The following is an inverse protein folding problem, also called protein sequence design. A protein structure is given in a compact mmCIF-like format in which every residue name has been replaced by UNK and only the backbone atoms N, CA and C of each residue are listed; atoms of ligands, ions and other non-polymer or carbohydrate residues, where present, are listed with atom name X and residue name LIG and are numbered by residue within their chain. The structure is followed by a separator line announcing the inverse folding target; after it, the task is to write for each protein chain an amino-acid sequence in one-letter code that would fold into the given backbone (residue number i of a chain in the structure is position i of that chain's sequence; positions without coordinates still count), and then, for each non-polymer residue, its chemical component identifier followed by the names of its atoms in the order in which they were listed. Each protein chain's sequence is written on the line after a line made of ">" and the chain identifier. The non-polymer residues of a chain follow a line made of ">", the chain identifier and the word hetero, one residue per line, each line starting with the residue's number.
data_IF_014420470490
#
_entry.id   IF_014420470490
#
_cell.length_a   1.000
_cell.length_b   1.000
_cell.length_c   1.000
_cell.angle_alpha   90.00
_cell.angle_beta   90.00
_cell.angle_gamma   90.00
#
_symmetry.space_group_name_H-M   'P 1'
#
loop_
_entity.id
_entity.type
_entity.pdbx_description
1 polymer ?
#
# COMPACT_ATOMS: atom_id res chain seq x y z
N UNK A 1 -3.22 -32.28 -8.67
CA UNK A 1 -4.16 -32.39 -9.73
C UNK A 1 -3.80 -33.87 -10.17
N UNK A 2 -5.28 -34.50 -10.57
CA UNK A 2 -4.93 -35.69 -10.63
C UNK A 2 -4.97 -35.36 -12.07
N UNK A 3 -3.80 -36.77 -12.79
CA UNK A 3 -3.87 -36.72 -14.18
C UNK A 3 -4.13 -37.73 -14.88
N UNK A 4 -5.54 -37.87 -15.40
CA UNK A 4 -6.14 -38.69 -16.30
C UNK A 4 -5.69 -39.52 -17.44
N UNK A 5 -4.89 -40.66 -17.59
CA UNK A 5 -4.64 -41.49 -19.18
C UNK A 5 -5.19 -42.46 -19.14
N UNK A 6 -5.86 -42.48 -19.62
CA UNK A 6 -6.76 -44.02 -20.15
C UNK A 6 -6.97 -44.40 -19.24
N UNK A 7 -8.08 -44.00 -18.46
CA UNK A 7 -8.82 -44.11 -17.07
C UNK A 7 -8.06 -44.40 -15.76
N UNK A 8 -6.97 -44.67 -15.40
CA UNK A 8 -5.71 -44.52 -14.70
C UNK A 8 -5.83 -43.24 -14.31
N UNK A 9 -5.95 -43.07 -12.99
CA UNK A 9 -5.76 -41.57 -12.11
C UNK A 9 -4.01 -41.60 -11.81
N UNK A 10 -3.24 -40.54 -11.93
CA UNK A 10 -1.96 -40.53 -11.24
C UNK A 10 -1.91 -40.52 -9.49
N UNK A 11 -0.98 -40.73 -9.17
CA UNK A 11 -0.90 -41.27 -7.70
C UNK A 11 -0.16 -39.84 -7.33
N UNK A 12 -1.04 -39.27 -5.77
CA UNK A 12 -0.93 -38.26 -5.18
C UNK A 12 0.70 -38.08 -5.07
N UNK A 13 1.53 -37.76 -5.46
CA UNK A 13 3.40 -37.21 -4.94
C UNK A 13 3.15 -36.37 -4.12
N UNK A 14 4.09 -36.57 -2.89
CA UNK A 14 4.10 -35.57 -2.02
C UNK A 14 5.33 -34.74 -2.65
N UNK A 15 5.30 -32.88 -2.48
CA UNK A 15 6.62 -32.23 -2.99
C UNK A 15 7.11 -32.37 -2.11
N UNK A 16 8.35 -32.92 -1.47
CA UNK A 16 9.14 -32.66 -0.66
C UNK A 16 10.11 -31.19 -0.55
N UNK A 17 10.29 -30.63 -1.85
CA UNK A 17 11.01 -29.49 -1.83
C UNK A 17 10.41 -28.45 -3.17
N UNK A 18 10.93 -26.86 -2.63
CA UNK A 18 10.38 -26.44 -3.77
C UNK A 18 8.52 -26.17 -3.12
N UNK A 19 8.19 -24.58 -3.90
CA UNK A 19 7.32 -23.71 -3.90
C UNK A 19 5.93 -23.79 -4.88
N UNK A 20 4.85 -24.37 -4.59
CA UNK A 20 3.38 -24.30 -5.59
C UNK A 20 3.69 -22.94 -6.71
N UNK A 21 4.36 -23.27 -8.39
CA UNK A 21 3.57 -22.48 -8.48
C UNK A 21 2.14 -21.52 -8.82
N UNK A 22 1.73 -20.28 -8.65
CA UNK A 22 0.78 -20.02 -8.96
C UNK A 22 0.13 -19.69 -7.65
N UNK A 23 0.57 -20.04 -6.66
CA UNK A 23 0.05 -20.19 -5.16
C UNK A 23 -0.33 -18.74 -4.37
N UNK A 24 -0.87 -18.24 -4.11
CA UNK A 24 -0.99 -16.91 -3.42
C UNK A 24 0.45 -16.88 -2.62
N UNK A 25 0.51 -17.54 -1.82
CA UNK A 25 1.76 -17.22 -0.65
C UNK A 25 3.53 -17.55 -1.11
N UNK A 26 3.35 -18.01 -2.80
CA UNK A 26 4.25 -18.86 -3.34
C UNK A 26 5.20 -17.50 -3.72
N UNK A 27 5.19 -15.99 -4.07
CA UNK A 27 5.73 -15.39 -4.59
C UNK A 27 6.55 -14.50 -3.16
N UNK A 28 5.52 -14.56 -1.89
CA UNK A 28 6.24 -13.79 -0.70
C UNK A 28 7.02 -15.05 0.08
N UNK A 29 7.15 -16.76 0.03
CA UNK A 29 7.88 -17.35 0.57
C UNK A 29 9.06 -17.69 -1.10
N UNK A 30 9.09 -16.85 -1.79
CA UNK A 30 10.14 -17.02 -3.13
C UNK A 30 11.05 -16.05 -2.63
N UNK A 31 10.07 -14.55 -2.15
CA UNK A 31 10.75 -13.52 -1.88
C UNK A 31 12.17 -13.58 -0.62
N UNK A 32 11.59 -14.63 0.78
CA UNK A 32 12.07 -14.74 1.59
C UNK A 32 13.33 -15.31 1.07
N UNK A 33 13.50 -16.32 0.31
CA UNK A 33 14.38 -17.30 -0.04
C UNK A 33 15.14 -16.64 -0.58
N UNK A 34 14.85 -15.67 -1.56
CA UNK A 34 15.82 -14.14 -1.93
C UNK A 34 16.73 -13.44 -1.38
N UNK A 35 15.92 -13.19 -0.23
CA UNK A 35 16.41 -12.01 0.89
C UNK A 35 17.66 -12.75 1.16
N UNK A 36 17.42 -13.71 1.54
CA UNK A 36 18.80 -14.84 2.29
C UNK A 36 20.46 -15.09 1.16
N UNK A 37 19.37 -15.40 -0.11
CA UNK A 37 20.60 -15.59 -0.73
C UNK A 37 21.28 -14.18 -1.38
N UNK A 38 20.51 -12.85 -1.25
CA UNK A 38 20.85 -11.65 -1.54
C UNK A 38 21.67 -11.40 -0.52
N UNK A 39 21.50 -11.61 0.52
CA UNK A 39 22.35 -11.17 2.17
C UNK A 39 23.68 -11.85 1.83
N UNK A 40 23.57 -13.48 1.00
CA UNK A 40 24.88 -14.05 1.05
C UNK A 40 25.81 -13.38 -0.14
N UNK A 41 24.98 -13.15 -1.12
CA UNK A 41 25.47 -12.41 -2.07
C UNK A 41 26.77 -10.95 -1.63
N UNK A 42 25.77 -10.04 -1.23
CA UNK A 42 26.18 -8.74 -0.73
C UNK A 42 27.20 -9.02 0.20
N UNK A 43 27.84 -10.23 1.28
CA UNK A 43 28.73 -10.33 1.65
C UNK A 43 30.12 -10.60 0.97
N UNK A 44 29.44 -11.19 -0.20
CA UNK A 44 30.71 -10.92 -1.65
C UNK A 44 31.26 -10.30 -2.34
N UNK A 45 32.35 -10.09 -2.39
CA UNK A 45 32.71 -8.76 -3.33
C UNK A 45 32.72 -8.87 -4.43
N UNK A 46 32.08 -9.92 -5.11
CA UNK A 46 32.16 -10.59 -6.80
C UNK A 46 30.69 -10.34 -7.18
N UNK A 47 30.33 -10.28 -7.94
CA UNK A 47 28.61 -10.60 -8.64
C UNK A 47 28.66 -12.08 -9.11
N UNK A 48 27.71 -13.20 -8.88
CA UNK A 48 27.40 -14.28 -9.51
C UNK A 48 26.85 -14.80 -10.40
N UNK A 49 27.09 -15.59 -11.01
CA UNK A 49 26.45 -16.31 -12.55
C UNK A 49 26.57 -17.74 -11.97
N UNK A 50 25.31 -17.79 -12.65
CA UNK A 50 24.83 -19.83 -12.64
C UNK A 50 25.51 -20.08 -14.01
N UNK A 51 26.43 -21.15 -14.11
CA UNK A 51 26.64 -22.13 -15.26
C UNK A 51 26.03 -23.36 -15.19
N UNK A 52 25.12 -24.31 -15.46
CA UNK A 52 24.95 -25.02 -15.65
C UNK A 52 26.20 -26.13 -15.86
N UNK A 53 26.01 -26.65 -14.68
CA UNK A 53 27.29 -27.69 -14.40
C UNK A 53 28.03 -27.59 -12.98
N UNK A 54 27.57 -26.47 -12.32
CA UNK A 54 28.01 -26.95 -11.01
C UNK A 54 29.55 -25.90 -9.95
N UNK A 55 29.99 -24.78 -11.24
CA UNK A 55 31.01 -23.75 -10.74
C UNK A 55 30.31 -22.52 -11.36
N UNK A 56 30.37 -22.14 -10.24
CA UNK A 56 29.88 -20.64 -10.08
C UNK A 56 31.06 -19.70 -10.54
N UNK A 57 31.32 -19.03 -11.69
CA UNK A 57 32.06 -17.84 -11.92
C UNK A 57 31.79 -16.83 -12.45
N UNK A 58 32.15 -15.66 -11.92
CA UNK A 58 31.76 -14.42 -11.73
C UNK A 58 32.51 -13.46 -12.99
N UNK A 59 31.76 -13.11 -14.04
CA UNK A 59 32.18 -12.06 -15.06
C UNK A 59 31.75 -11.11 -15.43
N UNK A 60 32.31 -10.19 -15.45
CA UNK A 60 32.11 -8.63 -15.42
C UNK A 60 31.53 -8.87 -17.39
N UNK A 61 30.22 -8.58 -17.82
CA UNK A 61 29.55 -8.59 -18.76
C UNK A 61 29.37 -7.48 -19.45
N UNK A 62 30.14 -7.18 -20.59
CA UNK A 62 29.72 -5.75 -21.26
C UNK A 62 27.86 -5.61 -21.54
N UNK A 63 27.53 -6.03 -21.61
CA UNK A 63 25.92 -6.32 -22.17
C UNK A 63 25.36 -7.26 -21.57
N UNK A 64 24.06 -6.87 -21.13
CA UNK A 64 23.44 -7.69 -20.34
C UNK A 64 21.58 -7.17 -20.92
N UNK A 65 20.63 -7.98 -21.17
CA UNK A 65 19.20 -7.17 -20.85
C UNK A 65 18.65 -8.31 -19.82
N UNK A 66 18.05 -7.50 -19.24
CA UNK A 66 17.33 -7.27 -17.91
C UNK A 66 16.10 -6.46 -17.85
N UNK A 67 15.02 -6.99 -17.23
CA UNK A 67 13.91 -6.91 -16.98
C UNK A 67 13.47 -5.70 -18.58
N UNK A 68 13.89 -6.49 -19.52
CA UNK A 68 13.19 -5.47 -21.11
C UNK A 68 14.47 -4.83 -21.25
N UNK A 69 15.21 -3.90 -20.20
CA UNK A 69 16.59 -3.07 -20.30
C UNK A 69 18.30 -3.43 -20.94
N UNK A 70 18.28 -2.42 -21.44
CA UNK A 70 19.75 -3.22 -22.02
C UNK A 70 20.59 -2.52 -21.39
N UNK A 71 21.63 -2.98 -20.65
CA UNK A 71 22.44 -2.75 -19.97
C UNK A 71 24.04 -2.33 -20.13
N UNK A 72 24.55 -1.66 -20.36
CA UNK A 72 25.67 -1.61 -21.18
C UNK A 72 27.11 -1.10 -20.05
N UNK A 73 28.25 -1.46 -20.46
CA UNK A 73 29.38 -1.09 -19.42
C UNK A 73 30.28 0.34 -19.22
N UNK A 74 28.93 1.18 -20.37
CA UNK A 74 29.71 2.71 -20.64
C UNK A 74 28.37 3.18 -20.47
N UNK A 75 27.71 2.77 -19.00
CA UNK A 75 26.40 3.57 -18.66
C UNK A 75 25.60 4.42 -19.05
N UNK A 76 25.50 4.43 -20.12
CA UNK A 76 24.94 5.73 -21.36
C UNK A 76 23.68 5.13 -22.05
N UNK A 77 23.08 4.60 -20.37
CA UNK A 77 21.56 4.04 -20.78
C UNK A 77 20.73 5.77 -21.51
N UNK A 78 21.29 6.37 -22.59
CA UNK A 78 20.62 7.76 -22.43
C UNK A 78 19.22 8.30 -22.91
N UNK A 79 18.92 7.08 -23.75
CA UNK A 79 17.67 6.18 -24.67
C UNK A 79 16.52 6.16 -23.21
N UNK A 80 16.90 4.93 -22.49
CA UNK A 80 15.90 4.71 -21.34
C UNK A 80 15.87 6.20 -20.34
N UNK A 81 16.81 6.80 -20.08
CA UNK A 81 17.00 7.72 -19.77
C UNK A 81 16.12 8.83 -19.89
N UNK A 82 15.94 9.18 -21.07
CA UNK A 82 14.97 10.22 -21.93
C UNK A 82 13.77 9.68 -22.61
N UNK A 83 13.45 8.86 -22.52
CA UNK A 83 12.02 7.44 -22.23
C UNK A 83 11.34 7.92 -20.91
N UNK A 84 11.76 7.68 -19.90
CA UNK A 84 11.44 7.82 -18.53
C UNK A 84 11.30 9.68 -18.87
N UNK A 85 12.12 10.26 -18.74
CA UNK A 85 11.72 11.86 -18.85
C UNK A 85 10.88 11.90 -19.61
N UNK A 86 10.67 11.74 -20.69
CA UNK A 86 9.74 11.68 -21.74
C UNK A 86 8.48 11.26 -21.12
N UNK A 87 8.20 10.52 -20.60
CA UNK A 87 6.94 9.27 -19.79
C UNK A 87 6.62 10.11 -18.91
N UNK A 88 7.76 10.39 -18.04
CA UNK A 88 6.93 11.64 -16.90
C UNK A 88 6.50 13.24 -17.20
N UNK A 89 7.01 13.53 -18.05
CA UNK A 89 7.03 14.77 -18.85
C UNK A 89 5.36 14.92 -19.74
N UNK A 90 4.96 13.79 -20.21
CA UNK A 90 3.90 13.23 -20.90
C UNK A 90 2.61 13.59 -19.17
N UNK A 91 3.07 12.88 -18.25
CA UNK A 91 2.10 12.55 -17.31
C UNK A 91 1.69 13.99 -16.55
N UNK A 92 3.16 14.79 -16.42
CA UNK A 92 3.16 16.50 -15.88
C UNK A 92 2.21 16.81 -16.51
N UNK A 93 2.21 17.20 -18.11
CA UNK A 93 1.81 17.78 -19.27
C UNK A 93 -0.11 17.20 -19.03
N UNK A 94 0.21 15.96 -18.97
CA UNK A 94 -1.63 15.69 -19.09
C UNK A 94 -2.26 16.42 -17.62
N UNK A 95 -1.72 16.10 -16.06
CA UNK A 95 -1.53 16.63 -15.09
C UNK A 95 -2.03 18.30 -15.09
N UNK A 96 -1.15 19.15 -15.73
CA UNK A 96 -1.32 20.53 -16.27
C UNK A 96 -2.36 20.91 -16.99
N UNK A 97 -2.46 20.03 -18.04
CA UNK A 97 -3.66 20.32 -18.67
C UNK A 97 -5.39 20.13 -18.19
N UNK A 98 -5.28 19.58 -17.14
CA UNK A 98 -6.22 19.29 -16.59
C UNK A 98 -6.25 20.08 -15.02
N UNK A 99 -5.21 20.89 -15.13
CA UNK A 99 -5.30 22.20 -14.08
C UNK A 99 -5.32 21.77 -12.55
N UNK A 100 -4.69 20.21 -12.45
CA UNK A 100 -4.63 19.61 -11.19
C UNK A 100 -3.20 19.99 -10.58
N UNK A 101 -2.29 20.57 -11.13
CA UNK A 101 -1.23 21.79 -10.73
C UNK A 101 -1.30 23.04 -10.28
N UNK A 102 -2.37 23.39 -10.60
CA UNK A 102 -2.78 24.73 -10.50
C UNK A 102 -3.07 25.53 -9.14
N UNK A 103 -3.23 26.14 -8.35
CA UNK A 103 -3.72 26.26 -7.06
C UNK A 103 -5.02 26.57 -7.45
N UNK A 104 -5.22 26.82 -8.82
CA UNK A 104 -6.75 27.27 -8.87
C UNK A 104 -7.77 25.78 -10.08
N UNK A 105 -7.87 25.06 -8.87
CA UNK A 105 -8.32 23.82 -9.57
C UNK A 105 -9.90 24.25 -8.98
N UNK A 106 -10.47 24.34 -10.62
CA UNK A 106 -12.11 24.82 -10.70
C UNK A 106 -12.66 23.85 -9.37
N UNK A 107 -13.58 25.43 -8.93
CA UNK A 107 -14.61 24.93 -7.59
C UNK A 107 -15.53 22.91 -7.70
N UNK A 108 -15.68 23.17 -9.54
CA UNK A 108 -15.86 21.12 -9.66
C UNK A 108 -15.27 20.35 -9.19
N UNK A 109 -14.00 20.65 -9.91
CA UNK A 109 -12.97 19.54 -9.46
C UNK A 109 -12.19 19.20 -8.03
N UNK A 110 -12.77 20.49 -7.40
CA UNK A 110 -12.55 20.21 -5.94
C UNK A 110 -13.49 19.81 -5.34
N UNK A 111 -14.40 20.03 -5.68
CA UNK A 111 -16.01 19.66 -5.88
C UNK A 111 -15.57 17.61 -5.74
N UNK A 112 -15.51 17.13 -6.75
CA UNK A 112 -15.09 15.85 -7.19
C UNK A 112 -13.77 15.24 -6.38
N UNK A 113 -12.80 15.81 -6.41
CA UNK A 113 -11.70 15.22 -5.36
C UNK A 113 -12.42 15.00 -3.66
N UNK A 114 -13.33 15.91 -3.02
CA UNK A 114 -13.81 15.57 -2.26
C UNK A 114 -15.37 14.69 -2.24
N UNK A 115 -15.68 14.73 -3.08
CA UNK A 115 -16.63 13.91 -3.75
C UNK A 115 -15.60 12.44 -3.47
N UNK A 116 -14.64 12.17 -4.29
CA UNK A 116 -14.14 11.15 -4.17
C UNK A 116 -13.39 10.59 -3.14
N UNK A 117 -13.32 10.84 -2.12
CA UNK A 117 -12.93 10.69 -0.68
C UNK A 117 -13.98 10.46 -0.07
N UNK A 118 -15.43 10.93 -0.16
CA UNK A 118 -17.05 10.39 0.39
C UNK A 118 -16.94 9.10 -0.09
N UNK A 119 -16.98 9.01 -1.92
CA UNK A 119 -17.18 7.50 -2.37
C UNK A 119 -16.73 6.82 -1.64
N UNK A 120 -15.07 7.12 -1.49
CA UNK A 120 -14.01 5.78 -0.74
C UNK A 120 -14.33 5.40 0.79
N UNK A 121 -15.05 6.59 1.23
CA UNK A 121 -15.88 6.32 2.78
C UNK A 121 -16.78 5.64 2.33
N UNK A 122 -17.98 5.48 1.69
CA UNK A 122 -18.93 5.05 1.40
C UNK A 122 -18.91 3.65 0.75
N UNK A 123 -17.86 3.55 -0.59
CA UNK A 123 -17.78 2.25 -1.10
C UNK A 123 -17.25 1.17 -0.25
N UNK A 124 -16.10 1.54 0.84
CA UNK A 124 -15.80 0.74 1.89
C UNK A 124 -16.77 0.26 2.82
N UNK A 125 -17.64 1.27 3.11
CA UNK A 125 -18.49 0.78 4.04
C UNK A 125 -19.89 0.02 3.66
N UNK A 126 -20.08 0.58 2.66
CA UNK A 126 -20.94 -0.92 1.53
C UNK A 126 -20.28 -1.97 1.29
N UNK A 127 -19.24 -2.10 1.25
CA UNK A 127 -18.05 -3.73 0.91
C UNK A 127 -18.68 -4.46 2.44
N UNK A 128 -18.20 -3.63 3.35
CA UNK A 128 -18.31 -4.37 5.03
C UNK A 128 -19.71 -4.51 5.03
N UNK A 129 -20.91 -3.63 5.07
CA UNK A 129 -22.25 -4.37 4.96
C UNK A 129 -22.33 -5.02 4.03
N UNK A 130 -22.08 -5.47 2.64
CA UNK A 130 -22.16 -6.57 2.11
C UNK A 130 -21.86 -7.77 2.81
N UNK A 131 -20.60 -7.74 3.03
CA UNK A 131 -19.82 -9.06 3.31
C UNK A 131 -20.67 -9.87 4.94
N UNK A 132 -21.30 -8.98 5.61
CA UNK A 132 -22.09 -9.34 6.70
C UNK A 132 -23.54 -9.32 6.31
N UNK A 133 -24.12 -9.35 5.70
CA UNK A 133 -25.70 -9.04 4.93
C UNK A 133 -26.15 -7.92 5.41
N UNK A 134 -25.55 -7.05 5.93
CA UNK A 134 -26.35 -5.93 6.87
C UNK A 134 -26.81 -4.65 5.66
N UNK A 135 -28.28 -4.09 6.10
CA UNK A 135 -28.59 -3.02 5.23
C UNK A 135 -27.43 -1.89 4.74
N UNK A 136 -27.77 -0.85 3.68
CA UNK A 136 -26.33 0.26 3.09
C UNK A 136 -27.09 1.18 4.28
N UNK A 137 -28.28 1.22 4.56
CA UNK A 137 -28.44 2.41 5.60
C UNK A 137 -27.78 2.42 7.31
N UNK A 138 -27.15 1.17 7.50
CA UNK A 138 -26.70 1.42 8.84
C UNK A 138 -25.10 1.77 9.13
N UNK A 139 -25.15 1.94 10.08
CA UNK A 139 -23.84 2.70 10.35
C UNK A 139 -22.85 1.96 10.11
N UNK A 140 -21.32 2.07 9.88
CA UNK A 140 -20.62 1.03 9.78
C UNK A 140 -19.19 1.42 10.47
N UNK A 141 -18.96 2.14 11.27
CA UNK A 141 -17.84 3.04 12.17
C UNK A 141 -17.18 2.03 13.08
N UNK A 142 -18.48 1.78 13.78
CA UNK A 142 -18.28 0.69 14.78
C UNK A 142 -18.09 -0.64 14.43
N UNK A 143 -18.43 -1.26 13.13
CA UNK A 143 -18.30 -2.53 12.54
C UNK A 143 -17.00 -2.60 12.04
N UNK A 144 -16.47 -1.47 11.80
CA UNK A 144 -14.98 -0.97 10.93
C UNK A 144 -14.01 -1.34 12.36
N UNK A 145 -13.62 -0.87 13.12
CA UNK A 145 -13.95 -1.17 14.38
C UNK A 145 -13.47 -2.25 15.16
N UNK A 146 -14.65 -3.00 15.56
CA UNK A 146 -14.50 -3.96 15.95
C UNK A 146 -13.87 -5.16 14.81
N UNK A 147 -13.95 -5.11 13.95
CA UNK A 147 -12.89 -5.56 12.96
C UNK A 147 -11.52 -5.28 12.58
N UNK A 148 -11.29 -4.42 13.22
CA UNK A 148 -9.95 -3.97 13.53
C UNK A 148 -9.21 -3.37 11.97
N UNK A 149 -10.55 -2.39 11.36
CA UNK A 149 -9.84 -1.55 9.74
C UNK A 149 -10.17 -0.21 10.35
N UNK A 150 -9.01 -0.11 10.37
CA UNK A 150 -8.71 1.76 10.35
C UNK A 150 -8.95 1.99 8.68
N UNK A 151 -10.15 3.71 9.07
CA UNK A 151 -10.64 4.34 7.80
C UNK A 151 -9.91 4.46 6.89
N UNK A 152 -9.81 4.19 5.49
CA UNK A 152 -8.98 4.52 4.46
C UNK A 152 -8.25 5.66 4.20
N UNK A 153 -9.21 7.00 4.60
CA UNK A 153 -8.84 8.04 4.33
C UNK A 153 -7.51 8.61 5.71
N UNK A 154 -7.68 7.63 7.18
CA UNK A 154 -6.78 8.32 8.25
C UNK A 154 -5.48 7.66 7.89
N UNK A 155 -6.05 6.10 7.61
CA UNK A 155 -4.56 5.63 6.84
C UNK A 155 -3.52 5.88 5.89
N UNK A 156 -4.47 6.43 4.67
CA UNK A 156 -3.79 6.57 3.96
C UNK A 156 -2.88 8.21 4.22
N UNK A 157 -3.37 9.26 5.60
CA UNK A 157 -2.67 10.21 5.72
C UNK A 157 -1.59 9.82 6.86
N UNK A 158 -1.47 8.96 7.38
CA UNK A 158 -0.36 7.72 8.40
C UNK A 158 0.41 7.92 7.03
N UNK A 159 0.22 7.10 5.81
CA UNK A 159 1.17 6.56 4.94
C UNK A 159 1.81 7.59 4.21
N UNK A 160 1.58 8.90 4.19
CA UNK A 160 1.81 9.94 3.16
C UNK A 160 2.88 10.31 4.53
N UNK A 161 3.07 10.43 6.01
CA UNK A 161 3.98 10.61 7.01
C UNK A 161 4.72 9.56 6.97
N UNK A 162 4.41 8.43 6.79
CA UNK A 162 5.29 7.49 6.72
C UNK A 162 6.66 7.52 5.38
N UNK A 163 5.79 7.89 4.50
CA UNK A 163 6.48 7.81 3.02
C UNK A 163 7.53 9.37 3.50
N UNK A 164 6.94 10.58 3.67
CA UNK A 164 7.70 11.51 4.31
C UNK A 164 9.30 11.47 4.71
N UNK A 165 8.55 11.08 6.18
CA UNK A 165 10.14 10.85 6.89
C UNK A 165 10.76 9.31 6.33
N UNK A 166 10.59 8.64 5.68
CA UNK A 166 11.36 8.23 4.70
C UNK A 166 12.24 8.27 3.60
N UNK A 167 11.66 8.96 2.82
CA UNK A 167 12.39 10.33 2.23
C UNK A 167 13.54 10.87 3.03
N UNK A 168 12.97 11.66 3.99
CA UNK A 168 14.07 13.00 5.08
C UNK A 168 14.95 11.93 5.10
N UNK A 169 15.03 10.58 5.74
CA UNK A 169 16.08 9.48 6.30
C UNK A 169 17.63 9.47 5.10
N UNK A 170 17.00 9.20 3.70
CA UNK A 170 17.42 9.00 2.70
C UNK A 170 18.46 10.40 2.15
N UNK A 171 19.89 10.98 2.32
CA UNK A 171 20.27 11.77 1.56
C UNK A 171 20.15 12.38 0.37
N UNK A 172 19.96 11.58 -0.50
CA UNK A 172 19.86 11.98 -1.79
C UNK A 172 18.34 12.35 -2.24
N UNK A 173 17.13 11.56 -1.04
CA UNK A 173 15.84 11.88 -1.77
C UNK A 173 15.95 13.62 -0.19
N UNK A 174 16.27 13.48 0.39
CA UNK A 174 16.34 14.66 1.12
C UNK A 174 16.55 16.01 0.52
N UNK A 175 17.31 15.75 -0.53
CA UNK A 175 18.37 17.05 -0.79
C UNK A 175 17.30 17.51 -2.12
N UNK A 176 16.78 16.31 -2.98
CA UNK A 176 15.44 16.75 -3.84
C UNK A 176 14.24 17.17 -3.16
N UNK A 177 13.74 16.56 -1.77
CA UNK A 177 12.79 17.05 -0.97
C UNK A 177 12.77 18.76 -0.55
N UNK A 178 14.24 19.36 -0.19
CA UNK A 178 14.36 20.59 -0.09
C UNK A 178 14.52 21.51 -1.19
N UNK A 179 15.00 20.91 -2.38
CA UNK A 179 14.80 21.47 -3.93
C UNK A 179 13.06 21.52 -4.05
N UNK A 180 12.35 20.11 -4.12
CA UNK A 180 10.88 20.54 -4.19
C UNK A 180 9.63 21.25 -3.17
N UNK A 181 10.25 21.90 -2.11
CA UNK A 181 9.83 22.34 -1.14
C UNK A 181 8.96 23.72 -1.51
N UNK A 182 9.07 24.44 -2.63
CA UNK A 182 9.08 25.25 -3.22
C UNK A 182 7.69 24.83 -4.49
N UNK A 183 7.87 23.92 -4.68
CA UNK A 183 6.37 23.30 -5.77
C UNK A 183 5.23 23.84 -4.80
N UNK A 184 4.15 24.52 -5.55
CA UNK A 184 3.25 24.24 -4.94
C UNK A 184 2.17 23.43 -4.64
N UNK A 185 2.58 22.34 -5.19
CA UNK A 185 1.68 20.79 -4.74
C UNK A 185 2.93 19.81 -4.13
N UNK A 186 3.51 20.37 -3.59
CA UNK A 186 5.06 19.62 -2.68
C UNK A 186 4.17 18.69 -1.51
N UNK A 187 4.40 17.17 -1.43
CA UNK A 187 3.99 16.34 -0.66
C UNK A 187 3.95 17.09 1.00
N UNK A 188 5.01 18.23 1.38
CA UNK A 188 4.86 19.19 2.23
C UNK A 188 3.60 19.96 2.51
N UNK A 189 2.89 20.06 1.72
CA UNK A 189 1.77 21.06 1.45
C UNK A 189 0.57 20.88 1.54
N UNK A 190 0.70 19.18 0.99
CA UNK A 190 -0.19 18.17 1.46
C UNK A 190 -0.39 17.65 2.61
N UNK A 191 0.84 17.81 3.49
CA UNK A 191 0.73 16.90 4.83
C UNK A 191 0.37 18.59 5.66
N UNK A 192 0.84 20.01 5.55
CA UNK A 192 0.69 20.38 6.59
C UNK A 192 -0.99 21.25 6.16
N UNK A 193 -1.90 20.69 5.06
CA UNK A 193 -3.20 20.96 5.23
C UNK A 193 -3.61 20.42 6.03
N UNK A 194 -3.56 19.04 6.20
CA UNK A 194 -3.65 18.42 7.70
C UNK A 194 -3.56 18.88 8.75
N UNK A 195 -3.23 20.10 9.33
CA UNK A 195 -3.35 20.87 10.50
C UNK A 195 -4.24 20.73 10.97
N UNK A 196 -5.45 21.24 10.01
CA UNK A 196 -6.75 21.90 10.48
C UNK A 196 -7.42 20.51 10.87
N UNK A 197 -7.18 19.16 10.20
CA UNK A 197 -8.04 18.01 10.62
C UNK A 197 -7.80 17.69 12.03
N UNK A 198 -6.27 17.52 12.65
CA UNK A 198 -5.75 16.87 13.54
C UNK A 198 -5.61 17.84 14.78
N UNK A 199 -6.42 19.07 14.21
CA UNK A 199 -6.04 20.46 15.73
C UNK A 199 -4.40 20.87 15.97
N UNK A 200 -3.99 20.80 15.34
CA UNK A 200 -2.56 21.20 15.75
C UNK A 200 -1.32 22.04 14.88
N UNK A 201 -0.84 23.16 16.12
CA UNK A 201 0.01 24.72 14.89
C UNK A 201 1.19 23.91 14.78
N UNK A 202 1.58 22.75 14.90
CA UNK A 202 2.70 22.58 14.75
C UNK A 202 3.24 22.94 13.30
N UNK A 203 4.83 23.46 13.34
CA UNK A 203 4.44 24.11 12.34
C UNK A 203 6.03 23.07 11.32
N UNK A 204 7.28 22.57 11.96
CA UNK A 204 8.12 21.70 11.33
C UNK A 204 7.26 20.04 11.36
N UNK A 205 7.39 20.02 9.96
CA UNK A 205 6.99 18.88 9.36
C UNK A 205 6.88 17.25 9.73
N UNK A 206 8.55 16.80 10.76
CA UNK A 206 8.74 16.07 11.05
C UNK A 206 7.86 15.78 12.39
N UNK A 207 7.71 17.14 13.05
CA UNK A 207 7.08 16.89 14.30
C UNK A 207 5.11 16.12 14.29
N UNK A 208 4.94 17.52 13.27
CA UNK A 208 3.39 17.20 12.32
C UNK A 208 3.25 15.84 12.00
N UNK A 209 4.23 15.21 10.97
CA UNK A 209 3.68 14.04 11.07
C UNK A 209 3.97 12.62 12.13
N UNK A 210 4.75 12.91 13.24
CA UNK A 210 4.54 12.24 13.97
C UNK A 210 3.05 12.74 15.22
N UNK A 211 2.83 13.57 14.61
CA UNK A 211 1.75 14.09 15.70
C UNK A 211 0.12 13.10 15.49
N UNK A 212 0.40 13.75 13.90
CA UNK A 212 -0.89 13.33 12.71
C UNK A 212 -1.09 11.19 13.13
N UNK A 213 0.50 10.76 12.72
CA UNK A 213 0.37 9.18 13.02
C UNK A 213 0.25 8.79 14.26
N UNK A 214 0.46 9.52 15.00
CA UNK A 214 -0.03 9.18 16.99
C UNK A 214 -1.53 9.72 17.07
N UNK A 215 -2.31 10.58 16.63
CA UNK A 215 -3.98 11.40 16.48
C UNK A 215 -4.10 9.58 15.67
N UNK A 216 -3.91 9.66 14.64
CA UNK A 216 -4.27 8.00 13.89
C UNK A 216 -4.73 7.20 14.66
N UNK A 217 -3.62 6.32 15.53
CA UNK A 217 -3.15 5.66 16.03
C UNK A 217 -4.14 5.96 17.64
N UNK A 218 -4.31 6.76 18.16
CA UNK A 218 -4.69 6.69 19.90
C UNK A 218 -6.58 7.01 19.26
N UNK A 219 -6.69 7.87 18.33
CA UNK A 219 -8.30 7.85 18.21
C UNK A 219 -9.06 6.31 17.91
N UNK A 220 -7.90 5.99 16.83
CA UNK A 220 -8.41 4.25 16.79
C UNK A 220 -8.64 3.21 17.75
N UNK A 221 -7.80 3.50 18.71
CA UNK A 221 -7.47 2.63 19.77
C UNK A 221 -8.69 2.99 20.99
N UNK A 222 -9.01 4.87 21.17
CA UNK A 222 -9.86 5.60 21.75
C UNK A 222 -11.55 4.70 21.02
N UNK A 223 -11.80 5.09 20.17
CA UNK A 223 -13.05 4.17 19.55
C UNK A 223 -13.32 2.37 19.81
N UNK A 224 -12.16 2.23 19.45
CA UNK A 224 -12.44 0.29 20.42
C UNK A 224 -13.05 0.20 21.65
N UNK A 225 -11.74 0.72 22.73
CA UNK A 225 -11.68 0.43 23.96
C UNK A 225 -12.89 0.88 24.61
N UNK A 226 -13.54 2.19 24.30
CA UNK A 226 -14.44 3.25 25.21
C UNK A 226 -15.79 3.05 24.24
N UNK A 227 -15.90 2.12 23.65
CA UNK A 227 -17.64 2.10 22.93
C UNK A 227 -17.85 0.19 22.95
N UNK A 228 -19.00 0.37 24.16
CA UNK A 228 -19.48 -0.57 24.16
C UNK A 228 -20.81 -1.26 22.84
N UNK A 229 -20.97 -0.55 21.59
CA UNK A 229 -21.20 -1.42 20.74
C UNK A 229 -20.05 -2.00 20.17
N UNK A 230 -19.19 -1.58 20.10
CA UNK A 230 -17.61 -2.28 19.41
C UNK A 230 -16.93 -3.22 19.96
N UNK A 231 -17.27 -3.59 21.49
CA UNK A 231 -17.26 -4.65 22.45
C UNK A 231 -17.89 -5.81 22.15
N UNK A 232 -19.37 -5.54 21.91
CA UNK A 232 -20.73 -6.45 21.80
C UNK A 232 -20.17 -6.82 20.76
N UNK A 233 -20.05 -5.91 19.41
CA UNK A 233 -19.54 -6.27 18.14
C UNK A 233 -18.25 -7.56 17.77
N UNK A 234 -17.63 -7.56 18.92
CA UNK A 234 -16.47 -8.51 18.83
C UNK A 234 -16.89 -9.47 19.58
N UNK A 235 -17.61 -9.60 20.84
CA UNK A 235 -17.98 -10.91 21.39
C UNK A 235 -19.20 -11.30 20.42
N UNK A 236 -19.94 -11.01 19.32
CA UNK A 236 -20.71 -11.84 17.91
C UNK A 236 -19.75 -12.51 16.99
N UNK A 237 -18.39 -11.70 17.00
CA UNK A 237 -17.36 -12.36 15.85
C UNK A 237 -16.63 -13.19 16.61
N UNK A 238 -16.35 -13.45 17.66
CA UNK A 238 -15.83 -14.56 18.12
C UNK A 238 -16.97 -15.96 18.26
N UNK A 239 -18.25 -15.41 18.53
CA UNK A 239 -19.17 -16.49 18.45
C UNK A 239 -19.26 -17.00 17.30
N UNK A 240 -18.93 -18.55 16.83
CA UNK A 240 -19.38 -19.91 15.47
C UNK A 240 -20.52 -19.84 15.32
N UNK A 241 -21.32 -18.99 15.63
CA UNK A 241 -22.81 -18.78 15.30
C UNK A 241 -23.25 -18.13 14.19
N UNK A 242 -22.64 -18.92 12.92
CA UNK A 242 -22.92 -18.23 11.54
C UNK A 242 -24.20 -17.33 11.24
N UNK A 243 -25.64 -18.55 11.62
CA UNK A 243 -26.70 -18.47 11.10
C UNK A 243 -27.09 -17.06 11.98
N UNK A 244 -26.64 -16.45 12.90
CA UNK A 244 -27.49 -15.65 13.93
C UNK A 244 -26.76 -14.56 13.35
N UNK A 245 -25.10 -14.11 13.23
CA UNK A 245 -24.59 -13.18 13.25
C UNK A 245 -25.23 -11.79 12.38
N UNK A 246 -25.61 -11.95 11.16
CA UNK A 246 -25.94 -11.15 10.66
C UNK A 246 -27.29 -10.42 11.43
N UNK A 247 -28.02 -11.11 12.11
CA UNK A 247 -29.30 -10.48 12.90
C UNK A 247 -28.41 -9.59 14.23
N UNK A 248 -27.83 -10.61 15.30
CA UNK A 248 -27.38 -9.83 16.05
C UNK A 248 -26.24 -8.45 15.84
N UNK A 249 -25.48 -8.50 14.59
CA UNK A 249 -25.00 -6.96 14.30
C UNK A 249 -26.19 -6.61 13.59
N UNK A 250 -26.81 -6.15 13.04
CA UNK A 250 -28.05 -5.19 12.38
C UNK A 250 -28.39 -4.91 13.72
N UNK A 251 -28.88 -5.44 14.84
CA UNK A 251 -29.30 -5.11 15.87
C UNK A 251 -28.71 -3.66 16.82
N UNK A 252 -27.33 -3.71 16.68
CA UNK A 252 -26.32 -3.04 17.18
C UNK A 252 -26.12 -2.15 16.30
N UNK A 253 -26.09 -1.74 15.25
CA UNK A 253 -25.50 -0.94 13.88
C UNK A 253 -26.86 -0.10 13.66
N UNK A 254 -28.12 -0.79 13.66
CA UNK A 254 -29.20 -0.14 13.12
C UNK A 254 -29.35 1.46 13.79
N UNK A 255 -29.65 2.31 13.07
CA UNK A 255 -30.23 3.67 13.01
C UNK A 255 -30.02 4.43 14.63
N UNK A 256 -28.39 4.51 14.41
CA UNK A 256 -28.22 5.68 15.65
C UNK A 256 -27.33 6.36 15.52
#
# INVERSE_FOLDING_TARGET
>A
MLIENDYEYSNLFKTTLGVRQGGIMSPKLFSIYLDDLIAKVEDQEHGIKLKNGGKIDIIQVKYMKYLGVILTDDNKNTEHISKCKLSALKAYNKLKKLSLLSNKVHPNMKGHIKRERLTLKRTEGNLVKFMFGVPTRCRTTDLLCALKIEATIKRLDAFKCDFYLRLRKNVYTNELLDEVKQLENSLSNEIMENKTTYDTNESELDKLCSIIKYHVKSEFKAMKSNNPKVAELIKIFDTKEKCEIQQKIFQIIKFT
#
